data_IF_575624235934
#
_entry.id   IF_575624235934
#
_cell.length_a   1.000
_cell.length_b   1.000
_cell.length_c   1.000
_cell.angle_alpha   90.00
_cell.angle_beta   90.00
_cell.angle_gamma   90.00
#
_symmetry.space_group_name_H-M   'P 1'
#
loop_
_entity.id
_entity.type
_entity.pdbx_description
1 polymer ?
#
# COMPACT_ATOMS: atom_id res chain seq x y z
N UNK A 1 52.00 -31.60 -2.33
CA UNK A 1 51.39 -30.26 -2.11
C UNK A 1 50.70 -29.38 -3.01
N UNK A 2 49.58 -28.87 -3.75
CA UNK A 2 49.53 -27.97 -5.02
C UNK A 2 47.82 -27.81 -4.63
N UNK A 3 47.52 -26.81 -3.66
CA UNK A 3 46.51 -25.88 -3.73
C UNK A 3 45.07 -26.50 -4.69
N UNK A 4 44.26 -27.00 -4.14
CA UNK A 4 42.86 -25.57 -4.03
C UNK A 4 42.56 -24.85 -5.05
N UNK A 5 41.47 -25.74 -5.16
CA UNK A 5 39.88 -25.12 -6.40
C UNK A 5 38.91 -25.51 -5.48
N UNK A 6 38.93 -24.77 -4.46
CA UNK A 6 37.05 -24.61 -3.69
C UNK A 6 35.97 -23.98 -4.47
N UNK A 7 34.88 -24.61 -4.38
CA UNK A 7 33.81 -23.89 -4.07
C UNK A 7 33.51 -23.09 -5.29
N UNK A 8 32.70 -23.49 -6.41
CA UNK A 8 32.07 -22.89 -7.46
C UNK A 8 30.43 -23.92 -7.44
N UNK A 9 30.34 -23.87 -6.48
CA UNK A 9 28.53 -24.50 -6.24
C UNK A 9 27.77 -23.64 -5.54
N UNK A 10 26.53 -22.99 -5.99
CA UNK A 10 25.34 -22.46 -5.60
C UNK A 10 26.34 -20.77 -4.93
N UNK A 11 25.99 -19.87 -6.39
CA UNK A 11 25.33 -18.47 -6.41
C UNK A 11 24.32 -17.94 -7.40
N UNK A 12 23.71 -18.81 -7.47
CA UNK A 12 22.53 -18.88 -8.61
C UNK A 12 21.24 -18.94 -7.57
N UNK A 13 21.14 -17.79 -6.45
CA UNK A 13 19.78 -17.89 -5.58
C UNK A 13 20.23 -16.32 -4.86
N UNK A 14 18.97 -15.82 -4.64
CA UNK A 14 18.87 -14.77 -3.93
C UNK A 14 19.39 -12.93 -4.33
N UNK A 15 18.75 -12.52 -5.60
CA UNK A 15 18.26 -11.09 -5.71
C UNK A 15 16.79 -11.49 -5.88
N UNK A 16 15.91 -11.12 -5.33
CA UNK A 16 14.80 -11.11 -5.19
C UNK A 16 14.09 -9.51 -4.11
N UNK A 17 14.29 -8.40 -4.31
CA UNK A 17 14.05 -7.50 -4.01
C UNK A 17 14.15 -5.85 -4.02
N UNK A 18 14.69 -5.85 -5.61
CA UNK A 18 14.14 -4.70 -6.47
C UNK A 18 13.12 -5.37 -6.61
N UNK A 19 12.12 -4.89 -6.23
CA UNK A 19 10.60 -5.25 -6.76
C UNK A 19 10.30 -3.77 -7.27
N UNK A 20 10.45 -4.10 -8.70
CA UNK A 20 10.00 -2.66 -9.99
C UNK A 20 8.71 -2.49 -9.87
N UNK A 21 8.43 -1.45 -9.40
CA UNK A 21 7.55 -0.75 -9.36
C UNK A 21 6.89 -1.44 -11.15
N UNK A 22 5.85 -1.70 -11.24
CA UNK A 22 5.05 -1.97 -12.32
C UNK A 22 4.35 -0.49 -13.39
N UNK A 23 4.05 -0.72 -14.50
CA UNK A 23 2.72 -0.21 -14.42
C UNK A 23 1.76 -0.28 -14.45
N UNK A 24 1.10 -1.16 -13.95
CA UNK A 24 -0.21 -1.49 -13.07
C UNK A 24 0.11 -0.86 -11.63
N UNK A 25 1.07 -0.58 -11.05
CA UNK A 25 1.13 0.49 -9.55
C UNK A 25 0.46 2.11 -10.21
N UNK A 26 0.97 2.56 -10.88
CA UNK A 26 0.59 3.55 -11.62
C UNK A 26 -0.36 3.70 -11.74
N UNK A 27 -1.15 2.64 -12.67
CA UNK A 27 -2.65 3.00 -13.31
C UNK A 27 -3.44 2.57 -12.22
N UNK A 28 -3.26 1.70 -11.23
CA UNK A 28 -4.08 1.69 -9.69
C UNK A 28 -4.16 2.86 -8.96
N UNK A 29 -3.04 3.24 -8.72
CA UNK A 29 -2.72 4.84 -8.27
C UNK A 29 -3.30 5.82 -8.99
N UNK A 30 -3.38 5.98 -10.06
CA UNK A 30 -4.62 6.80 -10.52
C UNK A 30 -5.81 6.87 -10.89
N UNK A 31 -6.37 5.56 -9.95
CA UNK A 31 -7.09 4.93 -10.78
C UNK A 31 -7.59 5.29 -8.64
N UNK A 32 -7.14 5.54 -7.78
CA UNK A 32 -7.50 5.15 -6.81
C UNK A 32 -7.51 6.77 -6.16
N UNK A 33 -6.90 7.79 -7.08
CA UNK A 33 -6.64 9.07 -6.88
C UNK A 33 -7.91 9.78 -7.52
N UNK A 34 -8.26 9.50 -8.50
CA UNK A 34 -9.38 9.55 -9.36
C UNK A 34 -10.64 9.41 -8.20
N UNK A 35 -10.65 7.99 -7.66
CA UNK A 35 -12.03 7.14 -7.19
C UNK A 35 -12.38 8.95 -5.69
N UNK A 36 -11.12 9.19 -5.24
CA UNK A 36 -10.91 9.85 -4.09
C UNK A 36 -12.26 10.73 -3.66
N UNK A 37 -12.51 11.96 -4.56
CA UNK A 37 -13.17 13.40 -4.95
C UNK A 37 -15.18 12.18 -4.37
N UNK A 38 -15.50 11.26 -4.56
CA UNK A 38 -16.89 10.47 -4.65
C UNK A 38 -16.51 9.79 -3.31
N UNK A 39 -15.36 9.31 -2.70
CA UNK A 39 -15.38 9.07 -1.70
C UNK A 39 -15.48 9.33 -0.62
N UNK A 40 -14.84 10.89 -0.37
CA UNK A 40 -14.62 11.87 0.53
C UNK A 40 -16.17 12.50 0.33
N UNK A 41 -16.81 12.70 -0.55
CA UNK A 41 -18.03 13.24 -0.74
C UNK A 41 -19.30 12.25 0.16
N UNK A 42 -19.28 11.23 0.14
CA UNK A 42 -19.71 9.99 0.67
C UNK A 42 -19.32 10.07 2.15
N UNK A 43 -18.09 10.18 2.37
CA UNK A 43 -17.85 10.14 3.74
C UNK A 43 -17.81 11.68 4.68
N UNK A 44 -17.80 12.97 3.67
CA UNK A 44 -18.29 13.85 4.41
C UNK A 44 -19.73 13.97 4.91
N UNK A 45 -20.67 13.54 3.96
CA UNK A 45 -22.17 13.40 3.73
C UNK A 45 -22.49 12.26 5.21
N UNK A 46 -21.84 11.24 5.63
CA UNK A 46 -21.49 10.22 6.54
C UNK A 46 -21.63 11.13 7.89
N UNK A 47 -20.63 11.91 7.98
CA UNK A 47 -20.16 12.50 8.79
C UNK A 47 -21.48 13.53 8.89
N UNK A 48 -21.59 14.37 8.41
CA UNK A 48 -22.51 15.00 8.40
C UNK A 48 -24.19 14.43 8.99
N UNK A 49 -24.37 13.20 8.88
CA UNK A 49 -24.92 12.52 9.66
C UNK A 49 -25.19 12.05 10.92
N UNK A 50 -23.72 12.34 11.50
CA UNK A 50 -23.33 11.98 13.01
C UNK A 50 -22.53 10.36 13.18
N UNK A 51 -22.69 9.90 11.97
CA UNK A 51 -21.34 8.80 11.87
C UNK A 51 -19.85 9.51 12.12
N UNK A 52 -19.63 9.08 13.32
CA UNK A 52 -18.14 8.87 13.70
C UNK A 52 -17.18 8.76 12.87
N UNK A 53 -15.81 9.46 12.43
CA UNK A 53 -14.82 8.74 11.72
C UNK A 53 -13.92 9.13 12.66
N UNK A 54 -12.39 8.27 12.57
CA UNK A 54 -11.08 8.49 12.85
C UNK A 54 -9.86 8.81 11.96
N UNK A 55 -10.90 8.82 10.51
CA UNK A 55 -9.98 9.43 8.97
C UNK A 55 -10.92 10.67 8.44
N UNK A 56 -9.89 11.33 7.92
CA UNK A 56 -10.12 12.64 7.54
C UNK A 56 -9.66 12.38 5.76
N UNK A 57 -10.51 13.50 5.44
CA UNK A 57 -10.54 13.77 3.63
C UNK A 57 -9.23 13.31 2.95
N UNK A 58 -8.09 13.99 3.35
CA UNK A 58 -7.33 13.64 3.23
C UNK A 58 -6.49 12.45 3.21
N UNK A 59 -7.09 11.52 4.08
CA UNK A 59 -6.31 10.13 4.24
C UNK A 59 -7.01 9.14 3.32
N UNK A 60 -7.57 9.74 2.10
CA UNK A 60 -7.85 8.43 0.96
C UNK A 60 -6.87 9.39 -0.20
N UNK A 61 -6.61 10.41 -0.48
CA UNK A 61 -5.27 10.89 -1.33
C UNK A 61 -3.88 9.91 -0.83
N UNK A 62 -3.80 9.92 0.52
CA UNK A 62 -2.88 9.15 1.23
C UNK A 62 -2.68 8.00 0.38
N UNK A 63 -3.96 7.35 0.82
CA UNK A 63 -3.88 5.33 0.68
C UNK A 63 -3.71 5.54 -1.16
N UNK A 64 -4.51 6.65 -1.61
CA UNK A 64 -3.97 5.98 -3.23
C UNK A 64 -2.45 6.69 -3.26
N UNK A 65 -1.56 7.30 -2.88
CA UNK A 65 -0.35 7.90 -3.34
C UNK A 65 0.51 6.72 -2.85
N UNK A 66 0.43 6.00 -1.71
CA UNK A 66 0.77 5.11 -0.97
C UNK A 66 0.87 3.68 -1.59
N UNK A 67 0.04 3.68 -2.86
CA UNK A 67 0.11 2.19 -4.00
C UNK A 67 1.81 2.47 -4.71
N UNK A 68 2.12 3.40 -4.98
CA UNK A 68 3.57 3.45 -5.19
C UNK A 68 4.77 3.83 -4.32
N UNK A 69 4.69 3.76 -3.07
CA UNK A 69 5.33 4.02 -1.91
C UNK A 69 6.02 2.43 -1.43
N UNK A 70 7.38 2.43 -1.22
CA UNK A 70 7.85 1.25 -0.70
C UNK A 70 8.00 2.04 1.11
N UNK A 71 7.76 0.48 1.78
CA UNK A 71 7.14 0.06 2.80
C UNK A 71 7.79 0.45 3.94
N UNK A 72 7.25 0.88 5.23
CA UNK A 72 7.28 1.59 6.55
C UNK A 72 7.56 0.88 7.28
N UNK A 73 8.68 0.46 7.71
CA UNK A 73 8.64 -0.47 9.17
C UNK A 73 8.82 0.45 10.35
N UNK A 74 7.61 0.85 11.08
CA UNK A 74 7.17 1.65 12.40
C UNK A 74 7.95 0.99 13.28
N UNK A 75 8.92 -0.20 13.17
CA UNK A 75 9.65 -0.37 15.26
C UNK A 75 11.18 -0.24 14.64
N UNK A 76 11.56 -0.16 13.30
CA UNK A 76 12.83 -0.07 12.99
C UNK A 76 12.91 1.39 12.57
N UNK A 77 12.05 2.10 12.23
CA UNK A 77 12.22 3.34 11.68
C UNK A 77 13.27 3.31 10.66
N UNK A 78 12.67 2.88 9.45
CA UNK A 78 13.31 2.64 8.18
C UNK A 78 12.39 1.83 6.75
N UNK A 79 13.10 2.43 6.12
CA UNK A 79 12.40 1.69 4.57
C UNK A 79 12.53 0.19 4.88
N UNK A 80 11.63 -0.54 4.35
CA UNK A 80 11.59 -2.04 4.43
C UNK A 80 11.97 -2.66 2.57
N UNK A 81 12.45 -1.58 2.14
CA UNK A 81 12.70 -2.41 1.10
C UNK A 81 11.63 -2.91 -0.19
N UNK A 82 10.29 -3.14 0.26
CA UNK A 82 9.54 -3.98 -0.15
C UNK A 82 8.39 -2.84 -0.97
N UNK A 83 7.59 -3.23 -1.92
CA UNK A 83 6.31 -2.51 -2.13
C UNK A 83 5.38 -3.36 -2.39
N UNK A 84 4.25 -2.60 -2.41
CA UNK A 84 2.88 -3.13 -2.47
C UNK A 84 2.86 -4.14 -3.70
N UNK A 85 1.84 -5.30 -3.03
CA UNK A 85 1.77 -6.16 -4.52
C UNK A 85 0.35 -5.74 -5.34
N UNK A 86 0.72 -6.00 -6.73
CA UNK A 86 -0.33 -5.81 -7.38
C UNK A 86 -1.41 -6.22 -7.37
N UNK A 87 -1.62 -7.24 -6.31
CA UNK A 87 -2.86 -7.24 -5.83
C UNK A 87 -3.79 -6.51 -5.16
N UNK A 88 -2.51 -6.11 -4.55
CA UNK A 88 -3.14 -5.51 -3.44
C UNK A 88 -3.38 -3.75 -3.65
N UNK A 89 -2.34 -3.36 -4.65
CA UNK A 89 -2.51 -2.38 -5.17
C UNK A 89 -4.22 -1.78 -6.32
N UNK A 90 -4.66 -3.11 -6.85
CA UNK A 90 -5.27 -3.31 -7.16
C UNK A 90 -6.67 -3.37 -6.43
N UNK A 91 -6.65 -3.97 -5.28
CA UNK A 91 -7.64 -4.05 -4.41
C UNK A 91 -8.04 -2.89 -3.52
N UNK A 92 -6.50 -2.10 -3.71
CA UNK A 92 -6.83 -0.77 -2.74
C UNK A 92 -7.92 0.44 -3.62
N UNK A 93 -7.87 0.51 -5.16
CA UNK A 93 -8.38 0.91 -5.90
C UNK A 93 -9.42 0.62 -6.33
N UNK A 94 -9.73 -0.64 -6.03
CA UNK A 94 -11.29 -1.20 -6.37
C UNK A 94 -12.24 -0.81 -5.00
N UNK A 95 -11.26 -0.67 -3.79
CA UNK A 95 -11.95 -0.36 -2.57
C UNK A 95 -12.61 1.15 -2.41
N UNK A 96 -11.48 1.67 -2.44
CA UNK A 96 -11.71 3.48 -2.62
C UNK A 96 -12.56 3.62 -3.45
N UNK A 97 -12.97 3.24 -4.55
CA UNK A 97 -13.64 3.47 -5.82
C UNK A 97 -15.36 3.20 -5.21
N UNK A 98 -15.33 1.74 -4.61
CA UNK A 98 -16.58 1.64 -4.31
C UNK A 98 -17.01 1.53 -2.79
N UNK A 99 -16.20 1.73 -1.79
CA UNK A 99 -16.29 1.60 -0.63
C UNK A 99 -17.59 3.07 0.12
N UNK A 100 -18.55 2.72 0.62
CA UNK A 100 -19.43 3.80 1.31
C UNK A 100 -18.62 5.05 2.33
N UNK A 101 -17.75 5.16 3.40
CA UNK A 101 -16.99 5.88 3.24
C UNK A 101 -15.37 5.58 3.39
N UNK A 102 -14.93 6.41 4.09
CA UNK A 102 -13.40 6.28 3.67
C UNK A 102 -12.94 5.08 5.27
N UNK A 103 -13.92 5.53 6.62
CA UNK A 103 -13.81 3.85 7.45
C UNK A 103 -13.99 2.80 6.68
N UNK A 104 -15.28 2.44 6.00
CA UNK A 104 -15.42 1.52 5.49
C UNK A 104 -14.50 0.87 4.21
N UNK A 105 -13.65 1.69 4.01
CA UNK A 105 -13.09 1.38 2.83
C UNK A 105 -11.19 0.98 3.50
N UNK A 106 -11.22 1.80 4.66
CA UNK A 106 -10.12 1.43 5.62
C UNK A 106 -9.86 -0.19 6.42
N UNK A 107 -11.21 -0.18 6.94
CA UNK A 107 -12.29 -1.53 7.33
C UNK A 107 -11.61 -2.63 6.23
N UNK A 108 -11.85 -2.75 5.03
CA UNK A 108 -11.75 -3.72 4.33
C UNK A 108 -10.74 -3.85 3.75
N UNK A 109 -9.51 -2.98 3.41
CA UNK A 109 -8.46 -2.67 2.71
C UNK A 109 -7.17 -3.83 4.21
N UNK A 110 -7.37 -3.28 5.70
CA UNK A 110 -6.89 -3.35 6.52
C UNK A 110 -6.87 -5.15 6.95
N UNK A 111 -8.41 -6.00 6.43
CA UNK A 111 -8.52 -7.14 6.44
C UNK A 111 -8.11 -7.92 5.34
N UNK A 112 -7.92 -7.46 4.43
CA UNK A 112 -7.90 -8.09 3.12
C UNK A 112 -6.29 -7.96 2.27
N UNK A 113 -5.69 -6.89 2.58
CA UNK A 113 -4.22 -6.58 2.32
C UNK A 113 -3.48 -7.23 3.19
N UNK A 114 -2.29 -7.61 2.19
CA UNK A 114 -0.91 -8.27 2.64
C UNK A 114 -0.10 -7.57 3.47
N UNK A 115 0.44 -8.24 4.39
CA UNK A 115 1.90 -7.95 4.99
C UNK A 115 2.83 -6.80 4.44
N UNK A 116 3.11 -6.85 3.24
CA UNK A 116 3.78 -6.19 2.62
C UNK A 116 3.04 -4.62 2.30
N UNK A 117 1.79 -5.02 1.77
CA UNK A 117 0.55 -3.90 1.57
C UNK A 117 0.29 -3.36 2.91
N UNK A 118 0.54 -3.91 3.86
CA UNK A 118 0.05 -3.13 5.26
C UNK A 118 0.93 -2.39 5.87
N UNK A 119 2.27 -2.63 5.55
CA UNK A 119 3.77 -1.47 5.61
C UNK A 119 3.82 -0.43 4.73
N UNK A 120 3.47 -0.65 3.68
CA UNK A 120 3.20 0.46 2.66
C UNK A 120 2.19 1.77 3.35
N UNK A 121 0.91 1.03 3.47
CA UNK A 121 -0.31 1.75 4.23
C UNK A 121 0.62 2.78 5.60
N UNK A 122 1.17 1.99 6.20
CA UNK A 122 2.02 2.89 7.43
C UNK A 122 2.41 3.98 7.57
N UNK A 123 3.05 4.44 5.86
CA UNK A 123 3.19 5.99 5.85
C UNK A 123 2.78 6.58 5.46
N UNK A 124 1.38 6.09 6.09
CA UNK A 124 0.36 7.57 5.62
C UNK A 124 -0.32 8.19 7.26
N UNK A 125 0.00 6.93 8.05
CA UNK A 125 -0.31 6.78 9.47
C UNK A 125 1.05 7.03 10.30
N UNK A 126 1.74 6.78 10.25
CA UNK A 126 3.58 7.55 10.61
C UNK A 126 3.44 8.91 10.71
N UNK A 127 3.00 9.52 11.54
CA UNK A 127 2.95 10.78 12.18
C UNK A 127 3.46 11.11 13.06
#
# INVERSE_FOLDING_TARGET
MKYLAALLAGLAVAMPALAQLTDVHTAQQTRAQNACPGLVSRHEAAAAAGKGSIYFSEDCSCVADSITWEGWDEYTMEGTGEYMSEADAMLVADTLSSAPTIDDAMTIIYESISVPGSAVLSNCFAK
#
